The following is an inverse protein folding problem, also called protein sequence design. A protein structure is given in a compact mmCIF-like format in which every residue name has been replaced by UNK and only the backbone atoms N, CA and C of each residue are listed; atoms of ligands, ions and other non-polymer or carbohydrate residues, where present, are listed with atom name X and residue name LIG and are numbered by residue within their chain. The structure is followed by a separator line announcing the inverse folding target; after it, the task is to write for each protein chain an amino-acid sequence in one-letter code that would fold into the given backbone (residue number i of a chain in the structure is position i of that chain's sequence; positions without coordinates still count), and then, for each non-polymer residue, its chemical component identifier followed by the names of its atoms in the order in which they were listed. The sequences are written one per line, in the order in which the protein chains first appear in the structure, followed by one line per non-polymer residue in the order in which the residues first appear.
data_IF_784231698558
#
_entry.id   IF_784231698558
#
_cell.length_a   1.000
_cell.length_b   1.000
_cell.length_c   1.000
_cell.angle_alpha   90.00
_cell.angle_beta   90.00
_cell.angle_gamma   90.00
#
_symmetry.space_group_name_H-M   'P 1'
#
loop_
_entity.id
_entity.type
_entity.pdbx_description
1 polymer ?
#
# COMPACT_ATOMS: atom_id res chain seq x y z
N UNK A 1 6.76 18.58 -58.04
CA UNK A 1 6.10 18.85 -57.11
C UNK A 1 4.93 18.10 -56.46
N UNK A 2 4.41 17.04 -57.63
CA UNK A 2 3.13 16.32 -56.78
C UNK A 2 4.04 15.89 -55.59
N UNK A 3 4.84 14.93 -55.71
CA UNK A 3 5.91 14.16 -54.71
C UNK A 3 5.76 14.77 -53.26
N UNK A 4 6.50 16.03 -53.55
CA UNK A 4 6.72 16.69 -52.27
C UNK A 4 5.40 17.42 -51.76
N UNK A 5 4.12 17.71 -52.22
CA UNK A 5 3.15 18.10 -51.60
C UNK A 5 2.44 16.45 -51.14
N UNK A 6 2.40 15.31 -51.47
CA UNK A 6 2.05 14.20 -50.89
C UNK A 6 2.86 14.15 -49.95
N UNK A 7 4.26 14.10 -49.71
CA UNK A 7 5.27 13.84 -48.42
C UNK A 7 4.50 14.96 -47.41
N UNK A 8 4.67 15.87 -47.90
CA UNK A 8 4.00 16.84 -46.78
C UNK A 8 2.78 16.70 -45.73
N UNK A 9 1.81 16.69 -47.33
CA UNK A 9 0.31 15.91 -46.32
C UNK A 9 0.80 14.80 -45.24
N UNK A 10 1.38 13.74 -45.88
CA UNK A 10 1.42 12.79 -44.93
C UNK A 10 2.36 13.22 -43.73
N UNK A 11 3.37 13.90 -43.65
CA UNK A 11 4.05 14.47 -42.82
C UNK A 11 3.12 15.13 -41.62
N UNK A 12 2.36 16.01 -42.33
CA UNK A 12 1.71 17.19 -41.38
C UNK A 12 0.49 16.03 -40.67
N UNK A 13 -0.08 15.21 -41.44
CA UNK A 13 -1.41 14.12 -40.44
C UNK A 13 -0.35 13.45 -39.43
N UNK A 14 0.99 12.74 -39.60
CA UNK A 14 1.38 11.87 -38.45
C UNK A 14 1.75 13.15 -37.59
N UNK A 15 2.15 13.91 -37.98
CA UNK A 15 2.41 15.02 -36.85
C UNK A 15 1.40 14.98 -35.51
N UNK A 16 0.43 14.94 -36.47
CA UNK A 16 -1.25 15.26 -35.49
C UNK A 16 -1.48 14.18 -34.66
N UNK A 17 -1.15 13.07 -35.22
CA UNK A 17 -1.03 11.81 -34.78
C UNK A 17 -0.78 11.52 -33.57
N UNK A 18 0.45 11.92 -33.92
CA UNK A 18 2.23 11.92 -32.75
C UNK A 18 1.60 12.83 -31.70
N UNK A 19 1.24 14.02 -31.80
CA UNK A 19 1.12 15.27 -30.94
C UNK A 19 -0.37 14.72 -29.65
N UNK A 20 -1.33 14.30 -30.73
CA UNK A 20 -2.42 13.85 -29.67
C UNK A 20 -2.09 12.37 -28.86
N UNK A 21 -1.41 11.22 -29.88
CA UNK A 21 -1.27 10.40 -28.45
C UNK A 21 0.34 10.50 -27.47
N UNK A 22 0.93 11.80 -27.27
CA UNK A 22 1.89 12.29 -26.46
C UNK A 22 0.87 12.81 -25.76
N UNK A 23 -0.17 14.07 -26.02
CA UNK A 23 -0.71 14.56 -25.09
C UNK A 23 -1.91 13.13 -24.01
N UNK A 24 -2.04 12.48 -25.00
CA UNK A 24 -2.72 10.74 -23.83
C UNK A 24 -2.30 10.27 -23.06
N UNK A 25 -0.82 10.02 -23.42
CA UNK A 25 0.12 9.41 -22.43
C UNK A 25 1.26 10.18 -21.47
N UNK A 26 1.21 11.75 -21.77
CA UNK A 26 1.34 12.52 -20.72
C UNK A 26 -0.05 12.78 -19.78
N UNK A 27 -0.87 13.12 -20.27
CA UNK A 27 -2.41 12.86 -19.10
C UNK A 27 -2.19 11.54 -18.37
N UNK A 28 -2.06 10.44 -18.96
CA UNK A 28 -2.12 8.98 -18.32
C UNK A 28 -0.70 8.91 -17.36
N UNK A 29 0.52 9.28 -17.77
CA UNK A 29 1.32 9.49 -16.88
C UNK A 29 1.17 9.94 -15.54
N UNK A 30 0.84 11.25 -15.89
CA UNK A 30 0.88 12.20 -14.64
C UNK A 30 -0.83 11.68 -13.99
N UNK A 31 -1.56 11.02 -14.25
CA UNK A 31 -2.34 10.69 -13.70
C UNK A 31 -2.38 9.04 -12.85
N UNK A 32 -1.41 8.71 -13.33
CA UNK A 32 -0.79 7.22 -12.71
C UNK A 32 0.25 7.54 -11.95
N UNK A 33 1.09 8.77 -11.79
CA UNK A 33 2.26 9.33 -10.80
C UNK A 33 1.58 9.86 -9.63
N UNK A 34 0.40 10.10 -10.07
CA UNK A 34 -0.15 11.16 -9.15
C UNK A 34 -0.60 10.32 -8.20
N UNK A 35 -1.84 9.12 -8.42
CA UNK A 35 -2.35 8.16 -7.45
C UNK A 35 -1.90 7.18 -7.69
N UNK A 36 -0.70 6.62 -8.25
CA UNK A 36 0.12 5.44 -7.40
C UNK A 36 1.66 5.68 -7.21
N UNK A 37 2.45 6.71 -7.70
CA UNK A 37 3.79 6.74 -7.43
C UNK A 37 4.08 7.71 -6.38
N UNK A 38 2.88 8.69 -6.00
CA UNK A 38 3.22 9.72 -5.53
C UNK A 38 2.24 9.57 -4.09
N UNK A 39 1.66 7.65 -3.80
CA UNK A 39 0.81 7.57 -2.78
C UNK A 39 1.77 7.23 -1.68
N UNK A 40 2.09 8.56 -1.00
CA UNK A 40 3.19 8.42 0.60
C UNK A 40 2.71 7.35 1.48
N UNK A 41 1.83 6.57 1.12
CA UNK A 41 1.19 4.97 2.46
C UNK A 41 0.49 4.16 1.51
N UNK A 42 1.30 3.32 0.67
CA UNK A 42 0.74 2.09 0.02
C UNK A 42 0.10 1.10 0.64
N UNK A 43 -0.12 1.24 1.69
CA UNK A 43 -0.83 0.41 2.79
C UNK A 43 -2.01 1.26 3.36
N UNK A 44 -3.46 0.43 4.01
CA UNK A 44 -4.33 0.46 4.38
C UNK A 44 -4.53 1.16 5.82
N UNK A 45 -4.35 2.22 5.77
CA UNK A 45 -3.81 2.69 7.47
C UNK A 45 -5.26 2.05 8.34
N UNK A 46 -6.26 2.25 7.82
CA UNK A 46 -7.38 2.30 9.00
C UNK A 46 -7.54 0.28 9.55
N UNK A 47 -6.92 -0.20 8.42
CA UNK A 47 -6.77 -2.07 8.27
C UNK A 47 -5.35 -1.86 9.28
N UNK A 48 -3.80 -1.14 9.14
CA UNK A 48 -3.02 -1.44 9.89
C UNK A 48 -3.52 -1.08 11.13
N UNK A 49 -4.04 0.11 11.48
CA UNK A 49 -4.45 0.31 12.93
C UNK A 49 -5.61 -0.46 13.83
N UNK A 50 -6.59 -0.95 13.14
CA UNK A 50 -7.49 -2.02 13.60
C UNK A 50 -6.62 -3.06 13.80
N UNK A 51 -5.44 -3.88 13.04
CA UNK A 51 -4.57 -4.80 13.66
C UNK A 51 -3.50 -4.47 14.70
N UNK A 52 -3.14 -3.03 14.37
CA UNK A 52 -2.21 -2.39 15.94
C UNK A 52 -3.07 -2.65 16.89
N UNK A 53 -4.43 -2.15 16.82
CA UNK A 53 -5.51 -2.61 17.80
C UNK A 53 -5.62 -3.90 18.58
N UNK A 54 -6.21 -4.81 17.62
CA UNK A 54 -5.87 -5.99 18.51
C UNK A 54 -4.92 -6.67 19.37
N UNK A 55 -3.88 -6.33 18.43
CA UNK A 55 -2.89 -7.23 19.15
C UNK A 55 -2.09 -6.39 20.43
N UNK A 56 -2.52 -5.01 20.37
CA UNK A 56 -2.12 -4.37 21.56
C UNK A 56 -3.44 -4.59 22.81
N UNK A 57 -4.53 -4.70 22.47
CA UNK A 57 -5.54 -5.68 23.35
C UNK A 57 -5.47 -6.93 23.81
N UNK A 58 -5.03 -7.91 23.02
CA UNK A 58 -4.53 -9.56 23.31
C UNK A 58 -2.83 -9.24 24.11
N UNK A 59 -1.88 -8.64 23.83
CA UNK A 59 -0.89 -8.50 24.39
C UNK A 59 -1.15 -7.91 25.57
N UNK A 60 -1.44 -6.85 26.36
CA UNK A 60 -1.90 -6.19 27.27
C UNK A 60 -2.64 -7.26 28.14
N UNK A 61 -3.35 -8.31 27.83
CA UNK A 61 -3.89 -9.29 28.41
C UNK A 61 -3.06 -10.02 28.69
N UNK A 62 -2.21 -10.29 27.72
CA UNK A 62 -1.33 -11.88 27.86
C UNK A 62 0.05 -11.47 28.67
N UNK A 63 0.09 -10.17 28.68
CA UNK A 63 1.88 -9.82 29.13
C UNK A 63 1.65 -8.70 29.90
N UNK A 64 0.24 -8.18 30.56
CA UNK A 64 0.93 -6.76 30.95
C UNK A 64 0.56 -5.50 29.85
N UNK A 65 0.19 -4.54 30.91
CA UNK A 65 0.03 -3.39 29.86
C UNK A 65 1.68 -2.88 29.06
N UNK A 66 1.38 -2.27 28.29
CA UNK A 66 3.01 -1.60 27.50
C UNK A 66 3.63 -0.81 28.78
N UNK A 67 3.36 -0.35 29.59
CA UNK A 67 4.25 0.64 30.52
C UNK A 67 5.16 -0.42 31.42
N UNK A 68 3.98 -0.98 31.59
CA UNK A 68 5.61 -2.51 32.52
C UNK A 68 6.31 -3.30 31.76
N UNK A 69 5.88 -3.85 30.48
CA UNK A 69 6.48 -4.12 29.51
C UNK A 69 7.87 -3.60 28.93
N UNK A 70 8.38 -2.48 28.95
CA UNK A 70 8.83 -1.65 28.64
C UNK A 70 9.95 -0.97 29.80
N UNK A 71 9.31 -1.33 30.98
CA UNK A 71 10.15 -1.08 32.15
C UNK A 71 10.81 -1.67 32.71
N UNK A 72 10.51 -3.38 32.50
CA UNK A 72 11.11 -4.71 33.15
C UNK A 72 12.27 -5.13 32.56
N UNK A 73 13.20 -5.08 32.80
CA UNK A 73 14.46 -5.54 32.18
C UNK A 73 14.68 -7.25 32.07
N UNK A 74 13.91 -7.92 33.12
CA UNK A 74 13.80 -9.13 32.81
C UNK A 74 12.38 -9.79 33.09
N UNK A 75 11.98 -10.63 31.99
CA UNK A 75 10.70 -11.41 32.10
C UNK A 75 10.68 -12.63 31.93
N UNK A 76 10.24 -13.83 32.99
CA UNK A 76 10.18 -14.74 32.01
C UNK A 76 8.94 -15.38 31.80
N UNK A 77 9.24 -15.79 30.69
CA UNK A 77 7.34 -15.84 29.44
C UNK A 77 6.91 -17.59 29.82
N UNK A 78 5.52 -17.46 31.22
CA UNK A 78 4.70 -19.14 31.25
C UNK A 78 4.57 -19.43 29.77
N UNK A 79 4.84 -21.16 29.82
CA UNK A 79 4.06 -21.68 28.96
C UNK A 79 2.84 -21.59 28.35
N UNK A 80 1.78 -21.07 29.15
CA UNK A 80 0.36 -20.84 29.01
C UNK A 80 0.16 -19.36 28.32
N UNK A 81 1.30 -18.25 28.03
CA UNK A 81 1.71 -17.08 27.64
C UNK A 81 2.40 -17.42 26.06
N UNK A 82 2.68 -18.47 25.64
CA UNK A 82 3.26 -18.72 24.64
C UNK A 82 2.02 -18.65 23.43
N UNK A 83 3.06 -17.72 22.50
CA UNK A 83 1.94 -17.91 20.68
C UNK A 83 1.85 -18.66 19.96
N UNK A 84 1.01 -19.49 19.82
CA UNK A 84 0.55 -20.48 19.34
C UNK A 84 1.04 -20.00 17.44
N UNK A 85 1.23 -21.33 16.34
CA UNK A 85 2.06 -20.82 15.09
C UNK A 85 1.15 -19.84 14.32
N UNK A 86 -0.48 -19.99 14.90
CA UNK A 86 -1.28 -19.29 13.87
C UNK A 86 -1.32 -18.22 14.81
N UNK A 87 -1.08 -17.73 15.55
CA UNK A 87 -1.48 -16.79 16.86
C UNK A 87 -2.00 -15.10 15.65
N UNK A 88 -1.41 -14.91 15.19
CA UNK A 88 -1.73 -13.47 14.80
C UNK A 88 -2.70 -14.08 13.43
N UNK A 89 -2.93 -14.77 12.72
CA UNK A 89 -3.63 -14.77 11.48
C UNK A 89 -5.15 -14.94 11.99
N UNK A 90 -5.37 -15.94 13.47
CA UNK A 90 -6.23 -16.13 14.56
C UNK A 90 -7.04 -14.96 14.89
N UNK A 91 -5.98 -14.01 15.40
CA UNK A 91 -6.73 -13.28 15.47
C UNK A 91 -6.86 -11.72 15.27
N UNK A 92 -6.45 -12.07 13.72
CA UNK A 92 -7.28 -10.80 12.56
C UNK A 92 -8.23 -11.35 12.38
N UNK A 93 -8.61 -12.57 12.10
CA UNK A 93 -9.71 -13.60 11.85
C UNK A 93 -10.78 -13.65 12.41
N UNK A 94 -10.50 -13.68 14.12
CA UNK A 94 -11.31 -13.05 15.20
C UNK A 94 -11.92 -11.76 15.25
N UNK A 95 -11.06 -10.81 14.89
CA UNK A 95 -11.13 -9.36 15.16
C UNK A 95 -11.90 -8.78 13.46
N UNK A 96 -12.24 -9.82 12.51
CA UNK A 96 -12.99 -9.81 11.66
C UNK A 96 -11.48 -8.84 10.16
N UNK A 97 -10.69 -8.60 10.64
CA UNK A 97 -9.70 -7.80 9.68
C UNK A 97 -9.16 -9.25 8.61
N UNK A 98 -8.98 -8.72 7.04
CA UNK A 98 -8.47 -9.64 6.29
C UNK A 98 -7.17 -9.64 6.74
N UNK A 99 -6.09 -10.56 6.48
CA UNK A 99 -4.79 -10.82 6.34
C UNK A 99 -4.47 -10.19 4.98
#
# INVERSE_FOLDING_TARGET
MQTLKFLFVFLCIMFVVIAVIFILLTIWNNYRFKNLLQKSVQYDEKRLDARRQLLKDEYDKRFGPEEFRKEVCYYSVKEEQNLDTDFVRNLYKKGGVKL
#
